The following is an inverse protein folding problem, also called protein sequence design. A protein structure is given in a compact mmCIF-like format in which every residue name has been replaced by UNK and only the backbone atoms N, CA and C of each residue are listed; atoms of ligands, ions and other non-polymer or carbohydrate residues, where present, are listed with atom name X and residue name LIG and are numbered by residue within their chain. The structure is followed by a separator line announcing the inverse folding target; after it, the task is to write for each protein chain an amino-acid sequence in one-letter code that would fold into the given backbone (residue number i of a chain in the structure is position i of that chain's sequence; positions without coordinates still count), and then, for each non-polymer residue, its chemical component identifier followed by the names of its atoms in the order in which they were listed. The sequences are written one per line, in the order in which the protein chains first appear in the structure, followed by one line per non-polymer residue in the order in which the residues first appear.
data_IF_275964757729
#
_entry.id   IF_275964757729
#
_cell.length_a   1.000
_cell.length_b   1.000
_cell.length_c   1.000
_cell.angle_alpha   90.00
_cell.angle_beta   90.00
_cell.angle_gamma   90.00
#
_symmetry.space_group_name_H-M   'P 1'
#
loop_
_entity.id
_entity.type
_entity.pdbx_description
1 polymer ?
#
# COMPACT_ATOMS: atom_id res chain seq x y z
N UNK A 1 -52.58 -6.18 -7.59
CA UNK A 1 -51.69 -4.69 -6.86
C UNK A 1 -50.43 -5.48 -7.19
N UNK A 2 -49.67 -4.80 -8.16
CA UNK A 2 -48.45 -4.54 -8.70
C UNK A 2 -47.48 -4.08 -7.75
N UNK A 3 -47.17 -4.78 -6.67
CA UNK A 3 -45.96 -4.06 -5.90
C UNK A 3 -45.15 -3.31 -7.10
N UNK A 4 -44.86 -2.01 -6.72
CA UNK A 4 -44.05 -1.28 -7.44
C UNK A 4 -42.70 -1.82 -6.47
N UNK A 5 -41.83 -2.75 -7.11
CA UNK A 5 -40.79 -2.64 -6.27
C UNK A 5 -39.79 -0.90 -7.15
N UNK A 6 -39.62 -0.70 -5.60
CA UNK A 6 -38.54 0.90 -5.67
C UNK A 6 -37.47 0.20 -6.70
N UNK A 7 -37.42 0.23 -8.03
CA UNK A 7 -36.57 -0.28 -8.95
C UNK A 7 -35.16 0.80 -8.70
N UNK A 8 -34.04 0.53 -8.40
CA UNK A 8 -32.63 0.37 -8.79
C UNK A 8 -31.92 1.94 -8.66
N UNK A 9 -32.57 3.05 -8.77
CA UNK A 9 -31.89 4.01 -9.11
C UNK A 9 -30.73 4.85 -8.26
N UNK A 10 -31.51 4.12 -6.22
CA UNK A 10 -30.18 4.42 -5.22
C UNK A 10 -29.02 3.28 -5.48
N UNK A 11 -29.49 2.28 -6.32
CA UNK A 11 -28.21 0.85 -6.88
C UNK A 11 -27.48 1.87 -6.94
N UNK A 12 -27.75 2.03 -8.67
CA UNK A 12 -26.63 2.44 -9.77
C UNK A 12 -25.82 3.17 -9.02
N UNK A 13 -26.46 4.54 -8.52
CA UNK A 13 -25.62 5.84 -8.07
C UNK A 13 -24.74 5.11 -6.74
N UNK A 14 -24.53 4.41 -6.35
CA UNK A 14 -23.37 3.66 -4.65
C UNK A 14 -22.70 2.84 -5.58
N UNK A 15 -23.08 2.17 -6.75
CA UNK A 15 -22.19 1.30 -7.36
C UNK A 15 -20.94 2.47 -8.49
N UNK A 16 -21.75 3.07 -8.94
CA UNK A 16 -20.94 4.72 -9.32
C UNK A 16 -20.17 5.15 -7.90
N UNK A 17 -20.42 5.64 -7.07
CA UNK A 17 -19.60 5.81 -6.01
C UNK A 17 -18.49 5.00 -5.28
N UNK A 18 -18.47 3.60 -5.25
CA UNK A 18 -18.18 2.70 -4.82
C UNK A 18 -16.77 2.79 -6.29
N UNK A 19 -17.17 2.46 -7.36
CA UNK A 19 -16.14 2.70 -8.28
C UNK A 19 -15.76 3.47 -8.39
N UNK A 20 -15.76 5.11 -8.18
CA UNK A 20 -14.82 6.01 -8.01
C UNK A 20 -14.12 6.25 -6.43
N UNK A 21 -14.69 5.87 -5.75
CA UNK A 21 -13.94 5.60 -4.32
C UNK A 21 -12.91 4.59 -4.51
N UNK A 22 -13.09 3.33 -5.50
CA UNK A 22 -12.24 2.34 -5.94
C UNK A 22 -11.16 2.80 -6.18
N UNK A 23 -11.33 3.39 -7.47
CA UNK A 23 -10.47 4.21 -8.28
C UNK A 23 -9.48 5.21 -7.60
N UNK A 24 -10.01 6.17 -6.85
CA UNK A 24 -9.59 7.00 -5.72
C UNK A 24 -8.49 6.31 -4.96
N UNK A 25 -8.73 5.24 -4.40
CA UNK A 25 -8.28 4.83 -3.69
C UNK A 25 -6.92 3.47 -3.78
N UNK A 26 -7.45 3.10 -5.33
CA UNK A 26 -6.11 2.83 -5.85
C UNK A 26 -4.73 3.55 -6.14
N UNK A 27 -5.55 4.68 -7.07
CA UNK A 27 -4.46 5.99 -7.35
C UNK A 27 -3.91 6.43 -6.10
N UNK A 28 -4.27 6.61 -4.81
CA UNK A 28 -3.86 7.11 -3.78
C UNK A 28 -2.96 5.88 -3.14
N UNK A 29 -3.04 4.60 -3.33
CA UNK A 29 -2.05 3.01 -3.03
C UNK A 29 -0.93 3.48 -3.82
N UNK A 30 -1.33 3.66 -5.19
CA UNK A 30 -0.17 3.84 -6.29
C UNK A 30 0.73 4.55 -5.89
N UNK A 31 0.19 5.77 -6.09
CA UNK A 31 0.84 7.13 -6.01
C UNK A 31 2.05 7.09 -4.10
N UNK A 32 1.62 6.60 -3.48
CA UNK A 32 2.60 6.51 -2.39
C UNK A 32 3.16 5.08 -1.84
N UNK A 33 2.75 3.68 -2.87
CA UNK A 33 4.33 2.70 -3.59
C UNK A 33 5.09 3.46 -4.26
N UNK A 34 4.97 4.59 -5.15
CA UNK A 34 5.82 5.32 -6.17
C UNK A 34 6.70 6.02 -5.09
N UNK A 35 6.44 6.55 -4.20
CA UNK A 35 7.16 7.92 -3.33
C UNK A 35 7.89 7.39 -2.37
N UNK A 36 7.68 6.14 -1.70
CA UNK A 36 8.24 5.32 -0.99
C UNK A 36 9.55 4.56 -1.74
N UNK A 37 8.85 3.55 -2.54
CA UNK A 37 9.61 2.65 -3.27
C UNK A 37 10.96 3.53 -4.28
N UNK A 38 10.58 5.11 -4.52
CA UNK A 38 11.65 5.61 -4.83
C UNK A 38 12.78 6.65 -3.58
N UNK A 39 12.00 6.72 -2.49
CA UNK A 39 12.71 7.05 -1.23
C UNK A 39 14.07 5.96 -1.38
N UNK A 40 13.17 4.47 -1.15
CA UNK A 40 13.85 3.77 -1.33
C UNK A 40 15.26 3.11 -1.92
N UNK A 41 15.03 3.45 -3.37
CA UNK A 41 15.82 3.10 -4.56
C UNK A 41 16.70 3.99 -4.10
N UNK A 42 16.80 5.23 -3.65
CA UNK A 42 17.64 6.49 -4.03
C UNK A 42 18.38 6.00 -2.60
N UNK A 43 18.69 5.75 -1.76
CA UNK A 43 18.94 4.76 -0.59
C UNK A 43 19.93 3.36 -1.12
N UNK A 44 19.48 2.62 -2.06
CA UNK A 44 20.05 1.54 -2.51
C UNK A 44 18.89 0.09 -3.11
N UNK A 45 19.39 -0.35 -3.72
CA UNK A 45 18.71 -1.67 -4.34
C UNK A 45 17.95 -2.63 -2.83
N UNK A 46 19.09 -2.69 -1.85
CA UNK A 46 18.85 -3.96 -1.26
C UNK A 46 17.60 -3.16 -0.29
N UNK A 47 17.93 -1.91 0.42
CA UNK A 47 16.74 -0.90 1.14
C UNK A 47 15.61 -1.04 -0.04
N UNK A 48 15.47 -1.09 -1.14
CA UNK A 48 14.80 -1.16 -1.87
C UNK A 48 13.80 -2.34 -1.76
N UNK A 49 14.37 -3.54 -1.85
CA UNK A 49 13.93 -4.01 -1.74
C UNK A 49 13.07 -4.96 -0.50
N UNK A 50 13.95 -4.29 0.58
CA UNK A 50 13.08 -5.05 1.64
C UNK A 50 11.68 -4.33 1.60
N UNK A 51 12.11 -2.69 1.33
CA UNK A 51 10.72 -2.04 1.22
C UNK A 51 9.61 -2.63 0.42
N UNK A 52 10.08 -3.27 -0.96
CA UNK A 52 9.14 -3.93 -1.62
C UNK A 52 8.33 -5.05 -1.56
N UNK A 53 9.38 -5.83 -0.87
CA UNK A 53 8.87 -7.21 0.10
C UNK A 53 7.73 -6.99 1.17
N UNK A 54 8.09 -6.04 1.98
CA UNK A 54 6.82 -5.73 2.81
C UNK A 54 5.73 -4.90 2.22
N UNK A 55 5.77 -3.86 1.37
CA UNK A 55 4.48 -3.50 0.64
C UNK A 55 3.90 -4.69 0.20
N UNK A 56 4.47 -5.71 -0.35
CA UNK A 56 3.53 -7.20 -0.95
C UNK A 56 3.48 -7.77 0.13
N UNK A 57 3.56 -7.76 1.59
CA UNK A 57 2.90 -8.14 2.64
C UNK A 57 4.00 -9.12 3.08
N UNK A 58 5.11 -9.69 2.89
CA UNK A 58 6.21 -10.36 3.66
C UNK A 58 6.28 -9.55 4.76
N UNK A 59 6.80 -10.77 5.51
CA UNK A 59 7.29 -10.76 7.40
C UNK A 59 8.97 -10.26 6.99
N UNK A 60 9.27 -8.99 6.85
CA UNK A 60 10.27 -8.35 6.94
C UNK A 60 11.45 -8.08 8.16
N UNK A 61 10.38 -8.94 9.20
CA UNK A 61 11.06 -8.19 10.74
C UNK A 61 11.83 -9.53 11.26
N UNK A 62 11.36 -10.48 10.63
CA UNK A 62 11.81 -11.64 11.19
C UNK A 62 13.61 -11.88 11.18
N UNK A 63 14.79 -12.79 12.19
CA UNK A 63 15.87 -12.81 11.88
C UNK A 63 16.39 -13.23 11.15
N UNK A 64 15.61 -14.44 10.70
CA UNK A 64 16.12 -15.06 9.15
C UNK A 64 15.85 -13.99 7.96
N UNK A 65 14.99 -13.15 7.95
CA UNK A 65 14.68 -12.32 6.62
C UNK A 65 16.20 -10.98 6.44
N UNK A 66 16.09 -10.26 7.98
CA UNK A 66 17.05 -9.53 8.79
C UNK A 66 18.56 -10.17 8.39
N UNK A 67 18.97 -11.34 8.93
CA UNK A 67 20.01 -11.74 8.24
C UNK A 67 20.98 -11.76 6.98
N UNK A 68 19.77 -11.76 6.05
CA UNK A 68 20.24 -11.42 4.56
C UNK A 68 20.55 -10.36 3.98
N UNK A 69 20.37 -9.21 4.73
CA UNK A 69 20.68 -7.82 4.64
C UNK A 69 21.48 -7.07 5.83
N UNK A 70 22.56 -6.04 5.63
CA UNK A 70 23.28 -5.47 6.26
C UNK A 70 22.55 -4.68 7.67
N UNK A 71 23.18 -4.34 8.63
CA UNK A 71 22.11 -3.96 9.90
C UNK A 71 21.48 -2.00 8.96
N UNK A 72 22.35 -1.56 8.60
CA UNK A 72 22.07 -0.33 8.13
C UNK A 72 21.23 -0.01 6.69
N UNK A 73 20.81 -1.04 5.83
CA UNK A 73 19.62 -1.53 5.20
C UNK A 73 18.95 -1.75 5.91
N UNK A 74 18.51 -2.84 6.57
CA UNK A 74 17.86 -2.83 7.73
C UNK A 74 17.29 -1.65 8.10
N UNK A 75 17.76 -0.66 8.63
CA UNK A 75 17.91 0.19 9.77
C UNK A 75 17.18 1.49 8.80
N UNK A 76 17.77 1.18 7.71
CA UNK A 76 16.87 2.83 6.17
C UNK A 76 15.63 2.01 5.87
N UNK A 77 15.63 0.93 5.57
CA UNK A 77 14.17 0.32 5.04
C UNK A 77 13.30 0.41 6.46
N UNK A 78 13.69 0.37 7.51
CA UNK A 78 12.87 0.19 8.41
C UNK A 78 12.10 2.12 8.74
N UNK A 79 13.16 2.84 9.01
CA UNK A 79 12.30 3.84 8.54
C UNK A 79 11.26 4.51 7.44
N UNK A 80 11.96 4.31 6.42
CA UNK A 80 11.04 4.13 5.42
C UNK A 80 9.24 3.73 5.55
N UNK A 81 9.70 2.37 6.15
CA UNK A 81 8.05 1.36 6.76
C UNK A 81 7.71 2.05 7.40
N UNK A 82 8.09 2.21 8.49
CA UNK A 82 7.54 3.42 9.64
C UNK A 82 7.27 4.88 8.78
N UNK A 83 7.63 5.68 8.46
CA UNK A 83 7.52 6.61 7.53
C UNK A 83 5.84 5.94 6.98
N UNK A 84 5.85 5.15 6.24
CA UNK A 84 4.66 4.84 5.20
C UNK A 84 3.41 4.55 6.03
N UNK A 85 3.71 3.69 7.39
CA UNK A 85 2.69 3.22 8.37
C UNK A 85 1.89 4.11 8.68
N UNK A 86 2.85 5.06 9.32
CA UNK A 86 2.76 6.64 10.07
C UNK A 86 1.30 7.59 9.12
N UNK A 87 1.65 7.20 7.78
CA UNK A 87 0.99 8.06 6.90
C UNK A 87 -0.15 6.84 6.44
N UNK A 88 -0.71 5.88 7.01
CA UNK A 88 -2.08 4.96 7.12
C UNK A 88 -1.52 4.11 5.75
N UNK A 89 -0.28 3.96 5.37
CA UNK A 89 0.18 2.92 4.19
C UNK A 89 0.96 1.76 5.33
N UNK A 90 0.24 0.65 5.33
CA UNK A 90 0.66 -0.40 5.88
C UNK A 90 -0.05 -1.90 6.44
#
# INVERSE_FOLDING_TARGET
MILKVFKTENKIERDKTMDELNEWGAKVFNDAYKYYSDLARNENENVFKIFDDWWKGKCVSTEEYMSKHTKENNDLAYGIIMTAISNGFG
#
